data_IF_165369898158
#
_entry.id   IF_165369898158
#
_cell.length_a   1.000
_cell.length_b   1.000
_cell.length_c   1.000
_cell.angle_alpha   90.00
_cell.angle_beta   90.00
_cell.angle_gamma   90.00
#
_symmetry.space_group_name_H-M   'P 1'
#
loop_
_entity.id
_entity.type
_entity.pdbx_description
1 polymer ?
#
# COMPACT_ATOMS: atom_id res chain seq x y z
N UNK A 1 -0.93 -1.39 20.82
CA UNK A 1 -2.30 -0.95 19.86
C UNK A 1 -2.41 -1.67 18.37
N UNK A 2 -3.37 -2.14 18.19
CA UNK A 2 -3.40 -2.48 17.44
C UNK A 2 -3.04 -2.46 16.10
N UNK A 3 -2.38 -2.97 15.29
CA UNK A 3 -1.83 -2.77 13.38
C UNK A 3 -2.75 -3.02 12.37
N UNK A 4 -3.71 -4.57 12.94
CA UNK A 4 -3.93 -5.42 12.08
C UNK A 4 -5.81 -5.60 12.36
N UNK A 5 -6.98 -5.19 11.95
CA UNK A 5 -8.55 -5.53 11.71
C UNK A 5 -8.71 -5.95 10.64
N UNK A 6 -9.48 -7.42 11.70
CA UNK A 6 -10.45 -8.20 10.93
C UNK A 6 -11.42 -7.31 10.61
N UNK A 7 -12.30 -6.61 9.47
CA UNK A 7 -13.53 -6.36 9.73
C UNK A 7 -14.66 -7.20 9.31
N UNK A 8 -15.23 -8.04 9.68
CA UNK A 8 -16.44 -8.84 9.61
C UNK A 8 -17.19 -8.96 9.31
N UNK A 9 -18.17 -9.81 8.10
CA UNK A 9 -19.95 -9.85 8.87
C UNK A 9 -19.93 -10.61 8.97
N UNK A 10 -20.86 -10.88 10.25
CA UNK A 10 -21.57 -12.61 10.55
C UNK A 10 -20.95 -12.75 12.21
N UNK A 11 -21.57 -12.83 12.69
CA UNK A 11 -21.60 -13.48 14.06
C UNK A 11 -20.38 -14.50 14.34
N UNK A 12 -20.78 -16.10 13.43
CA UNK A 12 -20.07 -16.80 14.15
C UNK A 12 -18.57 -16.65 13.27
N UNK A 13 -18.26 -15.97 12.01
CA UNK A 13 -17.20 -15.80 11.25
C UNK A 13 -16.37 -14.76 12.68
N UNK A 14 -16.82 -14.04 13.40
CA UNK A 14 -16.82 -12.98 14.44
C UNK A 14 -15.82 -13.62 15.93
N UNK A 15 -16.64 -14.44 16.29
CA UNK A 15 -16.45 -15.41 17.44
C UNK A 15 -15.29 -16.47 17.25
N UNK A 16 -15.42 -17.01 15.99
CA UNK A 16 -14.19 -17.67 15.48
C UNK A 16 -12.79 -17.44 15.64
N UNK A 17 -12.92 -15.65 15.10
CA UNK A 17 -12.05 -15.44 14.74
C UNK A 17 -11.11 -14.78 15.85
N UNK A 18 -12.00 -14.32 16.50
CA UNK A 18 -12.01 -13.82 18.53
C UNK A 18 -10.99 -15.14 18.91
N UNK A 19 -11.83 -16.49 18.77
CA UNK A 19 -10.86 -17.46 19.79
C UNK A 19 -9.86 -18.15 19.41
N UNK A 20 -9.36 -17.94 18.18
CA UNK A 20 -8.17 -17.61 17.56
C UNK A 20 -7.16 -16.82 17.59
N UNK A 21 -7.20 -15.52 18.34
CA UNK A 21 -6.25 -14.48 18.37
C UNK A 21 -6.03 -14.41 19.49
N UNK A 22 -5.15 -14.67 20.25
CA UNK A 22 -4.57 -14.11 21.70
C UNK A 22 -3.56 -13.16 21.32
N UNK A 23 -3.42 -12.00 20.29
CA UNK A 23 -2.43 -11.05 20.30
C UNK A 23 -3.00 -10.00 20.55
N UNK A 24 -2.20 -8.80 21.28
CA UNK A 24 -2.80 -7.85 21.38
C UNK A 24 -2.92 -6.32 20.67
N UNK A 25 -2.35 -6.96 19.08
CA UNK A 25 -2.10 -6.63 18.28
C UNK A 25 -3.01 -6.00 17.05
N UNK A 26 -4.05 -7.01 17.56
CA UNK A 26 -5.17 -7.59 16.13
C UNK A 26 -6.45 -6.94 16.96
N UNK A 27 -7.55 -6.81 16.08
CA UNK A 27 -8.65 -6.01 16.36
C UNK A 27 -9.91 -6.77 15.55
N UNK A 28 -10.57 -7.26 16.24
CA UNK A 28 -11.76 -8.12 15.39
C UNK A 28 -12.89 -6.83 16.03
N UNK A 29 -13.62 -6.45 14.00
CA UNK A 29 -15.06 -5.94 14.46
C UNK A 29 -15.82 -6.70 13.69
N UNK A 30 -17.03 -6.90 14.27
CA UNK A 30 -18.30 -7.11 13.24
C UNK A 30 -18.58 -6.08 12.54
N UNK A 31 -19.11 -6.40 11.28
CA UNK A 31 -19.77 -4.88 10.79
C UNK A 31 -20.48 -5.59 9.46
N UNK A 32 -21.74 -4.56 8.62
CA UNK A 32 -22.69 -5.00 7.60
C UNK A 32 -21.55 -4.12 6.50
N UNK A 33 -21.98 -4.46 4.92
CA UNK A 33 -22.04 -4.06 4.04
C UNK A 33 -22.08 -2.52 3.91
N UNK A 34 -23.12 -2.07 4.67
CA UNK A 34 -23.88 -0.69 4.40
C UNK A 34 -22.90 -0.15 5.32
N UNK A 35 -22.36 -0.38 6.76
CA UNK A 35 -21.59 0.12 7.78
C UNK A 35 -20.32 0.11 7.69
N UNK A 36 -19.58 -0.68 6.76
CA UNK A 36 -18.11 -0.93 6.78
C UNK A 36 -16.85 0.07 6.68
N UNK A 37 -17.60 1.42 5.49
CA UNK A 37 -16.84 1.98 5.15
C UNK A 37 -16.50 3.12 6.07
N UNK A 38 -17.53 2.78 7.62
CA UNK A 38 -17.47 3.43 8.90
C UNK A 38 -16.61 2.71 9.74
N UNK A 39 -16.81 1.68 9.69
CA UNK A 39 -15.82 1.23 10.85
C UNK A 39 -14.52 1.29 10.31
N UNK A 40 -14.26 0.94 8.69
CA UNK A 40 -12.87 0.67 8.72
C UNK A 40 -12.22 2.26 8.43
N UNK A 41 -12.89 3.41 8.28
CA UNK A 41 -12.33 4.65 8.90
C UNK A 41 -11.82 4.89 9.96
N UNK A 42 -13.08 4.72 10.97
CA UNK A 42 -12.93 4.93 12.69
C UNK A 42 -11.70 3.72 13.02
N UNK A 43 -11.20 2.34 12.26
CA UNK A 43 -10.20 1.76 12.29
C UNK A 43 -8.71 2.06 12.35
N UNK A 44 -8.66 2.88 11.08
CA UNK A 44 -8.20 3.64 10.19
C UNK A 44 -7.13 4.83 11.51
N UNK A 45 -8.82 5.58 12.19
CA UNK A 45 -8.13 6.73 12.81
C UNK A 45 -7.77 6.04 14.07
N UNK A 46 -7.87 5.03 14.73
CA UNK A 46 -7.43 4.44 15.56
C UNK A 46 -5.52 3.61 15.33
N UNK A 47 -4.87 3.90 14.31
CA UNK A 47 -4.05 3.53 14.01
C UNK A 47 -3.76 2.00 13.48
N UNK A 48 -4.48 1.51 12.73
CA UNK A 48 -4.78 0.31 12.03
C UNK A 48 -4.01 0.24 10.78
N UNK A 49 -3.35 -0.76 10.49
CA UNK A 49 -2.13 -0.03 8.83
C UNK A 49 -2.61 -1.53 8.20
N UNK A 50 -3.45 -2.38 8.06
CA UNK A 50 -4.07 -3.42 7.31
C UNK A 50 -5.43 -3.96 7.95
N UNK A 51 -6.46 -3.37 6.71
CA UNK A 51 -7.58 -4.43 6.83
C UNK A 51 -7.81 -5.77 5.98
N UNK A 52 -8.49 -6.88 7.29
CA UNK A 52 -8.67 -8.51 6.56
C UNK A 52 -9.99 -8.44 6.29
N UNK A 53 -10.48 -8.22 5.63
CA UNK A 53 -12.08 -8.88 5.57
C UNK A 53 -12.77 -9.71 4.16
N UNK A 54 -13.68 -9.86 4.00
CA UNK A 54 -14.91 -10.80 2.32
C UNK A 54 -14.49 -9.56 1.52
N UNK A 55 -14.51 -10.58 0.32
CA UNK A 55 -14.66 -9.68 -1.36
C UNK A 55 -15.95 -8.53 -0.82
N UNK A 56 -16.86 -8.86 -0.92
CA UNK A 56 -17.88 -8.14 -0.46
C UNK A 56 -18.36 -6.77 0.32
N UNK A 57 -17.20 -6.90 1.00
CA UNK A 57 -16.82 -5.58 1.76
C UNK A 57 -15.81 -4.91 1.88
N UNK A 58 -14.38 -5.85 0.82
CA UNK A 58 -13.24 -5.12 0.59
C UNK A 58 -13.77 -4.36 -0.83
N UNK A 59 -14.73 -5.48 -1.75
CA UNK A 59 -15.29 -3.72 -2.94
C UNK A 59 -15.97 -2.87 -2.56
N UNK A 60 -16.38 -2.52 -1.43
CA UNK A 60 -17.24 -1.70 -0.88
C UNK A 60 -16.49 -0.78 -0.08
N UNK A 61 -14.91 -0.54 0.08
CA UNK A 61 -14.31 0.26 1.12
C UNK A 61 -12.90 0.55 0.11
N UNK A 62 -12.65 0.05 -0.52
CA UNK A 62 -11.35 -0.35 -1.53
C UNK A 62 -10.99 1.34 -1.55
N UNK A 63 -12.06 1.69 -2.90
CA UNK A 63 -11.48 2.49 -3.64
C UNK A 63 -11.55 3.59 -2.61
N UNK A 64 -12.01 3.98 -1.71
CA UNK A 64 -12.21 5.11 -0.47
C UNK A 64 -11.21 4.64 0.52
N UNK A 65 -10.19 4.00 1.08
CA UNK A 65 -9.15 4.27 2.04
C UNK A 65 -7.65 4.17 1.36
N UNK A 66 -6.88 4.28 2.19
CA UNK A 66 -5.38 4.78 1.41
C UNK A 66 -4.35 3.25 2.22
N UNK A 67 -5.36 2.76 2.96
CA UNK A 67 -4.64 1.12 3.46
C UNK A 67 -4.78 0.32 2.67
N UNK A 68 -3.92 -0.69 2.93
CA UNK A 68 -3.92 -1.92 2.37
C UNK A 68 -4.80 -2.84 2.89
N UNK A 69 -6.01 -3.63 2.07
CA UNK A 69 -7.01 -4.65 2.34
C UNK A 69 -6.97 -6.03 1.63
N UNK A 70 -7.00 -7.10 2.58
CA UNK A 70 -6.72 -8.07 1.97
C UNK A 70 -7.80 -9.06 2.04
N UNK A 71 -8.52 -9.49 0.86
CA UNK A 71 -9.55 -10.41 1.07
C UNK A 71 -9.45 -11.99 1.54
N UNK A 72 -10.50 -12.29 2.54
CA UNK A 72 -9.90 -13.58 3.37
C UNK A 72 -11.05 -14.27 2.34
N UNK A 73 -10.37 -15.65 1.93
CA UNK A 73 -11.13 -16.34 1.00
C UNK A 73 -10.83 -17.50 2.38
N UNK A 74 -11.37 -18.94 1.59
CA UNK A 74 -11.65 -20.32 2.23
C UNK A 74 -10.10 -21.39 1.45
N UNK A 75 -9.11 -21.14 2.82
CA UNK A 75 -8.21 -22.48 2.39
C UNK A 75 -8.33 -23.78 2.66
N UNK A 76 -7.72 -24.41 2.10
CA UNK A 76 -7.61 -25.86 2.20
C UNK A 76 -7.81 -26.33 3.77
N UNK A 77 -7.32 -25.60 4.80
CA UNK A 77 -7.19 -25.91 6.07
C UNK A 77 -8.99 -26.12 6.70
N UNK A 78 -9.32 -24.92 5.96
CA UNK A 78 -10.66 -24.59 6.46
C UNK A 78 -11.63 -25.68 6.04
N UNK A 79 -11.85 -26.08 4.65
CA UNK A 79 -12.07 -27.33 4.53
C UNK A 79 -11.58 -28.32 4.86
N UNK A 80 -10.47 -29.08 5.38
CA UNK A 80 -10.26 -30.28 6.16
C UNK A 80 -11.14 -29.72 7.40
N UNK A 81 -11.21 -28.94 8.57
CA UNK A 81 -11.61 -28.59 9.73
C UNK A 81 -13.01 -29.10 9.36
N UNK A 82 -13.68 -28.39 8.14
CA UNK A 82 -15.36 -29.28 8.09
C UNK A 82 -15.29 -30.63 7.80
N UNK A 83 -14.39 -30.98 6.46
CA UNK A 83 -14.45 -32.14 6.23
C UNK A 83 -14.05 -33.45 7.19
N UNK A 84 -13.57 -33.35 8.63
CA UNK A 84 -13.13 -33.95 9.80
C UNK A 84 -15.02 -34.21 10.48
N UNK A 85 -15.49 -33.02 10.44
CA UNK A 85 -16.56 -33.38 10.90
C UNK A 85 -17.77 -33.68 10.48
N UNK A 86 -17.54 -33.85 9.23
CA UNK A 86 -18.63 -34.93 8.39
C UNK A 86 -18.49 -36.06 8.30
N UNK A 87 -19.58 -37.63 8.49
CA UNK A 87 -19.37 -38.79 8.00
C UNK A 87 -19.27 -38.43 6.59
N UNK A 88 -18.06 -38.25 5.83
CA UNK A 88 -18.09 -38.53 4.45
C UNK A 88 -18.24 -40.32 3.81
N UNK A 89 -17.29 -41.27 4.68
CA UNK A 89 -17.81 -42.20 3.93
C UNK A 89 -19.16 -43.23 4.15
N UNK A 90 -20.14 -42.37 4.89
CA UNK A 90 -21.42 -43.30 4.61
C UNK A 90 -22.33 -42.16 3.87
N UNK A 91 -21.61 -40.85 3.23
CA UNK A 91 -22.93 -39.81 2.63
C UNK A 91 -22.10 -39.52 1.39
N UNK A 92 -23.43 -39.66 0.26
CA UNK A 92 -22.79 -38.54 -0.87
C UNK A 92 -23.04 -37.10 -0.02
N UNK A 93 -21.82 -36.23 -0.59
CA UNK A 93 -21.66 -35.27 -0.34
C UNK A 93 -21.53 -34.26 -1.42
N UNK A 94 -22.56 -32.80 -1.62
CA UNK A 94 -21.86 -32.06 -2.98
C UNK A 94 -21.61 -30.40 -2.20
N UNK A 95 -20.42 -30.08 -2.64
CA UNK A 95 -20.51 -28.84 -2.75
C UNK A 95 -21.03 -27.78 -3.86
N UNK A 96 -21.96 -26.78 -3.33
CA UNK A 96 -22.76 -26.02 -4.11
C UNK A 96 -22.73 -24.74 -3.96
N UNK A 97 -21.92 -23.54 -4.80
CA UNK A 97 -21.39 -22.59 -4.48
C UNK A 97 -21.60 -21.70 -5.73
N UNK A 98 -21.32 -20.25 -5.19
CA UNK A 98 -20.90 -19.05 -6.70
C UNK A 98 -19.98 -19.82 -7.14
N UNK A 99 -18.71 -19.90 -6.50
CA UNK A 99 -17.19 -19.39 -6.64
C UNK A 99 -17.02 -21.40 -7.05
N UNK A 100 -16.36 -21.56 -8.09
CA UNK A 100 -15.69 -22.38 -8.61
C UNK A 100 -14.85 -23.03 -7.69
N UNK A 101 -14.93 -24.40 -7.50
CA UNK A 101 -13.73 -24.99 -6.27
C UNK A 101 -12.51 -24.98 -6.40
N UNK A 102 -11.40 -24.34 -5.60
CA UNK A 102 -10.45 -24.68 -5.92
C UNK A 102 -10.10 -26.53 -6.72
N UNK A 103 -8.71 -26.64 -7.56
CA UNK A 103 -8.30 -27.42 -8.06
C UNK A 103 -7.64 -28.53 -7.22
N UNK A 104 -6.85 -28.04 -5.94
CA UNK A 104 -6.48 -28.62 -4.99
C UNK A 104 -7.49 -29.23 -4.42
N UNK A 105 -8.69 -28.46 -3.72
CA UNK A 105 -9.83 -29.36 -2.92
C UNK A 105 -10.32 -30.30 -3.75
N UNK A 106 -10.72 -29.63 -5.17
CA UNK A 106 -10.97 -31.27 -6.10
C UNK A 106 -10.06 -32.60 -5.90
N UNK A 107 -9.01 -32.06 -5.83
CA UNK A 107 -7.84 -33.68 -5.13
C UNK A 107 -7.90 -34.10 -4.11
N UNK A 108 -7.67 -32.96 -3.72
CA UNK A 108 -7.99 -33.82 -1.97
C UNK A 108 -9.18 -34.61 -1.57
N UNK A 109 -10.84 -34.04 -2.16
CA UNK A 109 -11.42 -34.94 -2.14
C UNK A 109 -11.98 -36.18 -2.90
N UNK A 110 -11.18 -35.91 -3.84
CA UNK A 110 -11.09 -37.39 -4.61
C UNK A 110 -10.50 -38.68 -3.84
N UNK A 111 -9.14 -37.76 -3.26
CA UNK A 111 -8.30 -38.93 -2.32
C UNK A 111 -9.35 -39.71 -1.66
N UNK A 112 -10.35 -38.97 -0.73
CA UNK A 112 -11.28 -39.23 -0.09
C UNK A 112 -12.23 -39.92 0.11
N UNK A 113 -12.72 -39.49 -0.73
CA UNK A 113 -14.30 -40.08 -1.44
C UNK A 113 -14.48 -39.55 -3.11
N UNK A 114 -15.20 -40.84 -3.92
CA UNK A 114 -15.64 -40.57 -5.38
C UNK A 114 -16.56 -40.21 -5.15
N UNK A 115 -17.49 -40.08 -3.96
CA UNK A 115 -19.20 -39.79 -3.52
C UNK A 115 -19.36 -37.89 -3.28
N UNK A 116 -18.28 -37.48 -3.38
CA UNK A 116 -18.03 -35.93 -3.40
C UNK A 116 -18.12 -35.13 -4.88
N UNK A 117 -19.09 -33.91 -5.01
CA UNK A 117 -19.59 -33.61 -6.20
C UNK A 117 -19.25 -32.25 -5.82
N UNK A 118 -18.99 -30.87 -7.33
CA UNK A 118 -19.02 -30.02 -7.03
C UNK A 118 -19.90 -29.17 -8.31
N UNK A 119 -20.80 -28.18 -7.32
CA UNK A 119 -21.62 -27.79 -8.33
C UNK A 119 -21.64 -26.02 -8.12
N UNK A 120 -21.67 -25.30 -9.32
CA UNK A 120 -21.92 -24.14 -9.11
C UNK A 120 -22.92 -23.68 -9.64
N UNK A 121 -23.40 -22.35 -9.76
CA UNK A 121 -24.65 -21.79 -9.89
C UNK A 121 -24.67 -20.41 -9.79
N UNK A 122 -25.24 -19.55 -10.75
CA UNK A 122 -25.02 -17.84 -11.41
C UNK A 122 -26.13 -17.47 -10.46
N UNK A 123 -27.50 -17.97 -10.30
CA UNK A 123 -29.03 -17.58 -10.11
C UNK A 123 -29.37 -18.21 -8.73
N UNK A 124 -30.14 -17.68 -7.81
CA UNK A 124 -30.80 -18.07 -6.82
C UNK A 124 -31.98 -19.53 -7.51
N UNK A 125 -32.32 -19.28 -8.80
CA UNK A 125 -33.36 -20.37 -9.39
C UNK A 125 -32.50 -21.35 -9.42
N UNK A 126 -31.01 -20.93 -10.27
CA UNK A 126 -30.10 -22.54 -10.74
C UNK A 126 -29.84 -23.00 -9.34
N UNK A 127 -29.68 -22.47 -8.38
CA UNK A 127 -29.13 -22.84 -6.78
C UNK A 127 -30.16 -23.85 -6.51
N UNK A 128 -31.67 -23.54 -6.51
CA UNK A 128 -32.51 -24.45 -6.14
C UNK A 128 -32.88 -25.76 -7.31
N UNK A 129 -32.46 -25.67 -8.23
CA UNK A 129 -32.63 -26.40 -9.58
C UNK A 129 -31.18 -27.72 -9.34
N UNK A 130 -30.52 -27.12 -8.90
CA UNK A 130 -28.91 -28.05 -8.24
C UNK A 130 -29.77 -28.85 -6.97
N UNK A 131 -30.19 -27.94 -6.05
CA UNK A 131 -30.56 -28.71 -5.10
C UNK A 131 -31.63 -29.60 -5.04
N UNK A 132 -32.61 -29.58 -6.32
CA UNK A 132 -33.44 -30.37 -6.16
C UNK A 132 -32.91 -31.75 -7.14
N UNK A 133 -32.13 -31.55 -7.74
CA UNK A 133 -31.25 -32.45 -8.58
C UNK A 133 -30.85 -33.46 -7.81
N UNK A 134 -29.68 -32.97 -6.83
CA UNK A 134 -28.73 -33.69 -6.04
C UNK A 134 -29.79 -34.47 -5.34
N UNK A 135 -30.84 -33.95 -4.43
CA UNK A 135 -31.71 -34.94 -3.98
C UNK A 135 -32.39 -35.85 -4.46
N UNK A 136 -32.47 -35.60 -5.79
CA UNK A 136 -33.07 -36.98 -6.56
C UNK A 136 -31.99 -37.97 -6.49
N UNK A 137 -30.53 -37.58 -7.09
CA UNK A 137 -29.29 -38.68 -6.79
C UNK A 137 -28.80 -38.48 -5.57
N UNK A 138 -29.66 -38.45 -4.53
CA UNK A 138 -29.17 -39.29 -2.92
C UNK A 138 -28.24 -38.41 -2.46
N UNK A 139 -27.95 -37.19 -2.84
CA UNK A 139 -27.35 -36.33 -2.18
C UNK A 139 -27.63 -35.84 -0.67
N UNK A 140 -27.05 -36.25 0.61
CA UNK A 140 -27.57 -36.21 1.88
C UNK A 140 -27.12 -35.35 2.46
N UNK A 141 -25.89 -34.26 1.94
CA UNK A 141 -25.32 -33.37 2.79
C UNK A 141 -24.60 -32.42 1.80
N UNK A 142 -25.03 -31.16 1.80
CA UNK A 142 -24.46 -30.02 1.35
C UNK A 142 -23.41 -29.05 1.94
N UNK A 143 -22.77 -28.47 0.58
CA UNK A 143 -21.59 -27.70 1.31
C UNK A 143 -21.56 -26.54 0.55
N UNK A 144 -21.97 -25.13 1.38
CA UNK A 144 -21.91 -24.10 0.70
C UNK A 144 -21.98 -22.73 1.44
N UNK A 145 -23.10 -21.61 0.64
CA UNK A 145 -22.64 -20.66 0.68
C UNK A 145 -24.58 -20.79 1.81
N UNK A 146 -24.91 -19.28 2.24
CA UNK A 146 -26.34 -18.90 2.97
C UNK A 146 -27.21 -19.47 1.80
N UNK A 147 -27.17 -19.25 0.97
CA UNK A 147 -28.46 -19.36 -0.20
C UNK A 147 -28.33 -20.78 -0.10
N UNK A 148 -27.36 -21.91 -0.36
CA UNK A 148 -26.93 -23.09 -0.38
C UNK A 148 -28.47 -23.98 0.32
N UNK A 149 -27.64 -23.26 1.74
CA UNK A 149 -28.20 -23.66 2.83
C UNK A 149 -29.94 -23.52 3.38
N UNK A 150 -30.45 -22.26 2.79
CA UNK A 150 -31.74 -22.03 2.29
C UNK A 150 -32.72 -23.70 1.52
N UNK A 151 -31.56 -23.54 0.57
CA UNK A 151 -32.55 -24.34 -0.36
C UNK A 151 -32.31 -25.99 0.33
N UNK A 152 -31.49 -26.02 0.97
CA UNK A 152 -30.97 -27.50 1.60
C UNK A 152 -32.44 -27.56 2.62
N UNK A 153 -32.71 -26.78 3.50
CA UNK A 153 -33.41 -26.70 4.52
C UNK A 153 -35.09 -26.98 3.96
N UNK A 154 -34.90 -26.25 2.81
CA UNK A 154 -36.18 -26.31 2.38
C UNK A 154 -36.54 -27.56 1.72
N UNK A 155 -35.30 -28.40 1.37
CA UNK A 155 -36.02 -29.88 1.13
C UNK A 155 -35.43 -31.24 1.72
N UNK A 156 -35.36 -30.36 3.15
CA UNK A 156 -34.75 -31.73 4.13
C UNK A 156 -33.34 -31.97 4.03
N UNK A 157 -32.56 -31.37 3.31
CA UNK A 157 -31.12 -31.59 3.18
C UNK A 157 -30.36 -31.44 4.53
N UNK A 158 -29.69 -32.22 5.12
CA UNK A 158 -28.41 -31.54 5.76
C UNK A 158 -27.53 -30.44 5.01
N UNK A 159 -27.19 -29.49 5.64
CA UNK A 159 -26.03 -28.81 5.06
C UNK A 159 -25.74 -27.88 6.03
N UNK A 160 -24.27 -27.60 5.56
CA UNK A 160 -22.58 -27.23 6.39
C UNK A 160 -22.44 -25.85 5.70
N UNK A 161 -21.82 -24.74 6.19
CA UNK A 161 -21.10 -23.54 5.51
C UNK A 161 -19.30 -23.73 6.41
N UNK A 162 -18.82 -23.80 5.38
CA UNK A 162 -16.87 -23.50 5.49
C UNK A 162 -16.95 -22.28 6.40
N UNK A 163 -16.99 -22.42 7.51
CA UNK A 163 -15.88 -21.75 8.63
C UNK A 163 -14.50 -21.42 8.53
N UNK A 164 -13.84 -20.69 9.08
CA UNK A 164 -12.30 -20.14 9.09
C UNK A 164 -11.80 -20.88 9.93
N UNK A 165 -10.44 -21.93 9.51
CA UNK A 165 -9.58 -22.27 10.56
C UNK A 165 -9.19 -21.64 11.59
N UNK A 166 -8.02 -21.82 12.20
CA UNK A 166 -7.09 -21.12 13.17
C UNK A 166 -5.99 -20.64 12.23
N UNK A 167 -5.31 -21.85 11.33
CA UNK A 167 -4.30 -21.82 10.66
C UNK A 167 -4.16 -20.82 9.10
N UNK A 168 -5.77 -20.57 9.05
CA UNK A 168 -6.38 -19.43 8.59
C UNK A 168 -6.12 -18.08 8.80
N UNK A 169 -6.48 -17.90 9.74
CA UNK A 169 -6.30 -16.91 10.38
C UNK A 169 -5.04 -16.59 11.06
N UNK A 170 -4.08 -17.62 11.42
CA UNK A 170 -2.32 -17.27 11.41
C UNK A 170 -1.73 -16.76 9.95
N UNK A 171 -2.01 -17.31 9.17
CA UNK A 171 -1.86 -16.95 7.53
C UNK A 171 -2.25 -15.77 7.44
N UNK A 172 -3.25 -15.05 7.67
CA UNK A 172 -3.72 -14.15 6.64
C UNK A 172 -3.10 -12.71 7.85
N UNK A 173 -2.97 -13.16 9.62
CA UNK A 173 -2.22 -12.47 10.33
C UNK A 173 -0.36 -12.07 9.56
N UNK A 174 0.27 -13.48 9.64
CA UNK A 174 1.38 -13.14 8.81
C UNK A 174 1.36 -12.69 7.87
N UNK A 175 0.79 -12.84 6.81
CA UNK A 175 0.68 -11.75 5.69
C UNK A 175 0.44 -10.54 5.69
N UNK A 176 -0.39 -10.00 6.49
CA UNK A 176 -0.57 -8.80 6.90
C UNK A 176 0.35 -8.13 7.62
N UNK A 177 0.85 -8.74 8.68
CA UNK A 177 2.41 -8.47 9.24
C UNK A 177 3.46 -8.12 8.17
N UNK A 178 4.16 -8.96 7.34
CA UNK A 178 4.85 -8.63 5.99
C UNK A 178 4.52 -7.78 5.26
N UNK A 179 2.82 -7.44 5.50
CA UNK A 179 2.30 -5.86 4.21
C UNK A 179 2.66 -5.06 4.97
N UNK A 180 2.71 -4.77 6.63
CA UNK A 180 3.15 -3.61 7.78
C UNK A 180 4.62 -3.47 7.27
N UNK A 181 5.61 -4.45 7.83
CA UNK A 181 6.98 -4.72 7.17
C UNK A 181 7.53 -3.75 5.99
N UNK A 182 7.09 -3.87 5.28
CA UNK A 182 7.59 -3.97 3.60
C UNK A 182 6.74 -2.57 3.60
N UNK A 183 5.24 -1.86 3.87
CA UNK A 183 5.11 -0.59 4.03
C UNK A 183 6.04 0.27 4.93
N UNK A 184 6.28 0.07 6.17
CA UNK A 184 7.47 0.58 6.95
C UNK A 184 8.64 0.95 6.38
N UNK A 185 9.16 -0.54 5.69
CA UNK A 185 10.59 -0.20 4.80
C UNK A 185 10.76 1.05 3.83
N UNK A 186 9.49 0.88 2.88
CA UNK A 186 9.39 1.28 1.72
C UNK A 186 8.99 3.17 2.02
N UNK A 187 8.44 3.63 3.29
CA UNK A 187 8.71 4.84 3.64
C UNK A 187 10.10 5.31 4.23
N UNK A 188 10.47 4.34 5.01
CA UNK A 188 11.76 4.82 5.51
C UNK A 188 12.77 5.03 4.24
N UNK A 189 12.87 4.15 3.28
CA UNK A 189 13.61 4.53 1.51
C UNK A 189 13.07 5.96 1.10
N UNK A 190 11.72 5.90 1.43
CA UNK A 190 11.28 7.42 0.78
C UNK A 190 11.97 8.44 1.12
N UNK A 191 11.66 8.54 2.89
CA UNK A 191 12.52 9.87 3.53
C UNK A 191 13.67 9.74 3.19
N UNK A 192 14.96 8.58 3.14
CA UNK A 192 16.14 9.04 2.85
C UNK A 192 16.37 9.85 1.43
N UNK A 193 15.47 9.13 0.38
CA UNK A 193 15.67 9.66 -0.92
C UNK A 193 15.05 11.19 -0.71
N UNK A 194 13.88 11.58 -0.44
CA UNK A 194 13.66 13.30 -0.33
C UNK A 194 15.12 14.20 0.59
N UNK A 195 15.45 13.27 1.68
CA UNK A 195 16.42 14.19 2.44
C UNK A 195 17.94 14.25 1.33
N UNK A 196 17.89 13.18 0.43
CA UNK A 196 18.83 13.70 -0.76
C UNK A 196 18.90 14.27 -1.49
N UNK A 197 17.32 14.19 -2.18
CA UNK A 197 16.53 15.47 -3.19
C UNK A 197 17.22 16.74 -2.33
N UNK A 198 16.79 17.55 -1.40
CA UNK A 198 16.85 18.28 -0.64
C UNK A 198 18.45 18.97 -0.21
N UNK A 199 19.16 17.71 -0.27
CA UNK A 199 20.67 17.94 -0.40
C UNK A 199 21.20 18.63 -1.62
N UNK A 200 20.52 17.76 -2.66
CA UNK A 200 21.47 17.74 -3.91
C UNK A 200 20.92 19.51 -4.56
N UNK A 201 19.66 20.01 -4.33
CA UNK A 201 18.91 20.99 -4.35
C UNK A 201 19.73 22.48 -3.33
N UNK A 202 20.34 21.89 -2.23
CA UNK A 202 20.94 22.90 -1.86
C UNK A 202 22.20 22.83 -2.43
N UNK A 203 22.93 22.15 -2.55
CA UNK A 203 24.27 22.25 -3.13
C UNK A 203 24.22 23.21 -4.37
N UNK A 204 23.65 22.39 -5.56
CA UNK A 204 23.34 23.30 -6.82
C UNK A 204 22.60 24.76 -6.55
N UNK A 205 21.95 25.37 -6.09
CA UNK A 205 21.68 26.39 -5.74
C UNK A 205 22.81 27.22 -4.95
N UNK A 206 23.75 26.48 -4.12
CA UNK A 206 25.47 27.34 -3.32
C UNK A 206 26.14 27.15 -4.37
N UNK A 207 26.39 26.19 -5.57
CA UNK A 207 26.95 26.45 -6.42
C UNK A 207 26.97 27.74 -7.62
N UNK A 208 25.19 27.86 -8.05
CA UNK A 208 24.80 28.47 -8.38
C UNK A 208 24.92 30.20 -7.95
N UNK A 209 25.18 30.73 -6.92
CA UNK A 209 25.52 31.59 -6.04
C UNK A 209 26.56 32.05 -5.76
N UNK A 210 27.59 30.91 -5.97
CA UNK A 210 29.28 31.22 -5.87
C UNK A 210 29.88 31.40 -7.43
N UNK A 211 28.97 30.59 -8.47
CA UNK A 211 29.46 31.39 -9.78
C UNK A 211 28.96 32.46 -9.79
N UNK A 212 27.87 32.94 -9.72
CA UNK A 212 27.20 34.07 -9.60
C UNK A 212 28.37 35.20 -8.95
N UNK A 213 28.89 35.02 -8.14
CA UNK A 213 29.88 35.80 -7.06
C UNK A 213 31.05 36.27 -7.73
N UNK A 214 31.16 34.94 -8.12
CA UNK A 214 32.61 34.94 -8.91
C UNK A 214 32.32 35.81 -10.13
N UNK A 215 31.72 35.72 -10.79
CA UNK A 215 31.11 36.90 -12.60
C UNK A 215 30.88 37.98 -11.84
N UNK A 216 30.29 38.73 -10.74
CA UNK A 216 29.98 39.85 -10.44
C UNK A 216 31.27 40.43 -9.92
N UNK A 217 31.79 39.56 -9.46
CA UNK A 217 33.57 40.18 -8.63
C UNK A 217 34.34 40.58 -10.13
N UNK A 218 34.53 39.62 -11.02
CA UNK A 218 35.18 39.81 -12.37
C UNK A 218 34.58 41.39 -12.98
N UNK A 219 33.52 40.85 -13.39
CA UNK A 219 32.69 42.07 -14.12
C UNK A 219 33.01 43.62 -13.41
N UNK A 220 33.23 43.49 -12.33
CA UNK A 220 33.15 45.02 -11.02
C UNK A 220 34.77 44.98 -11.52
N UNK A 221 35.80 44.11 -11.71
CA UNK A 221 37.05 44.55 -11.77
C UNK A 221 37.19 44.80 -12.80
N UNK A 222 36.49 44.49 -14.43
CA UNK A 222 36.81 44.96 -15.87
C UNK A 222 36.43 46.43 -15.86
N UNK A 223 35.13 46.64 -15.45
CA UNK A 223 34.51 47.75 -15.27
C UNK A 223 35.79 48.71 -14.49
N UNK A 224 36.02 48.61 -13.28
CA UNK A 224 37.13 49.39 -12.80
C UNK A 224 38.58 49.59 -13.74
N UNK A 225 38.56 48.21 -14.37
CA UNK A 225 39.94 48.67 -15.19
C UNK A 225 39.30 49.79 -16.51
N UNK A 226 38.54 49.71 -16.88
CA UNK A 226 37.86 50.33 -18.17
C UNK A 226 38.30 51.64 -17.37
N UNK A 227 37.53 52.17 -16.48
CA UNK A 227 37.39 53.32 -15.83
C UNK A 227 39.04 54.12 -15.80
N UNK A 228 39.81 53.41 -15.42
CA UNK A 228 41.26 54.06 -15.01
C UNK A 228 41.84 54.09 -16.41
N UNK A 229 41.29 53.34 -17.63
CA UNK A 229 41.64 53.25 -18.63
C UNK A 229 41.76 54.64 -19.48
N UNK A 230 40.29 55.02 -19.56
CA UNK A 230 39.38 56.16 -19.80
C UNK A 230 40.28 57.42 -18.95
N UNK A 231 40.39 57.41 -17.57
CA UNK A 231 40.50 58.46 -16.98
C UNK A 231 42.20 58.41 -17.63
N UNK A 232 42.80 57.75 -17.59
CA UNK A 232 44.43 57.61 -18.83
C UNK A 232 44.27 58.05 -19.52
N UNK A 233 43.23 57.93 -20.82
CA UNK A 233 42.87 58.67 -21.89
C UNK A 233 42.74 59.96 -22.04
N UNK A 234 41.40 60.40 -21.23
CA UNK A 234 41.57 61.85 -21.23
C UNK A 234 42.21 62.74 -20.55
N UNK A 235 42.75 62.22 -20.11
CA UNK A 235 44.53 63.07 -19.31
C UNK A 235 45.67 63.30 -19.59
N UNK A 236 45.94 62.60 -20.89
CA UNK A 236 46.95 62.24 -21.81
C UNK A 236 48.17 61.12 -21.27
N UNK A 237 47.50 60.16 -20.20
CA UNK A 237 48.19 59.82 -20.00
C UNK A 237 49.00 59.92 -18.65
N UNK A 238 48.46 61.51 -17.88
CA UNK A 238 49.64 62.27 -16.93
C UNK A 238 48.64 61.52 -15.40
N UNK A 239 49.58 60.46 -14.77
CA UNK A 239 49.08 60.35 -13.69
C UNK A 239 48.86 60.77 -12.61
N UNK A 240 49.04 62.19 -12.58
CA UNK A 240 48.82 63.36 -11.69
C UNK A 240 47.33 63.75 -11.52
N UNK A 241 46.87 64.13 -13.47
CA UNK A 241 46.29 64.61 -13.51
C UNK A 241 44.62 63.35 -13.70
N UNK A 242 45.05 61.79 -13.85
CA UNK A 242 44.03 61.04 -13.62
C UNK A 242 44.16 60.46 -11.89
N UNK A 243 44.73 61.13 -11.62
CA UNK A 243 44.54 60.84 -10.10
C UNK A 243 43.75 61.65 -9.54
N UNK A 244 44.07 62.92 -10.08
CA UNK A 244 42.60 63.90 -9.57
C UNK A 244 40.99 63.79 -10.02
N UNK A 245 41.37 63.19 -11.36
CA UNK A 245 40.47 63.32 -11.95
C UNK A 245 39.04 62.28 -11.70
N UNK A 246 40.12 61.50 -10.80
CA UNK A 246 39.21 60.51 -11.07
C UNK A 246 39.01 60.37 -9.23
N UNK A 247 39.40 61.34 -8.46
CA UNK A 247 38.96 61.26 -6.95
C UNK A 247 40.07 60.72 -6.39
N UNK A 248 41.11 60.11 -6.87
CA UNK A 248 42.18 59.42 -5.44
C UNK A 248 43.33 59.58 -5.26
N UNK A 249 44.19 58.84 -4.38
CA UNK A 249 45.46 59.37 -4.22
C UNK A 249 46.22 59.45 -5.75
N UNK A 250 47.24 59.42 -5.85
CA UNK A 250 48.42 58.71 -7.08
C UNK A 250 49.26 57.35 -6.99
N UNK A 251 49.05 57.18 -5.22
CA UNK A 251 49.89 56.25 -4.77
C UNK A 251 48.52 54.62 -4.47
N UNK A 252 47.16 55.18 -4.95
CA UNK A 252 46.02 54.11 -4.93
C UNK A 252 45.71 53.65 -6.36
N UNK A 253 46.30 54.97 -7.27
CA UNK A 253 46.10 54.89 -8.74
C UNK A 253 46.88 54.24 -9.29
N UNK A 254 48.51 54.11 -8.73
CA UNK A 254 49.50 53.42 -8.99
C UNK A 254 49.22 51.86 -8.40
N UNK A 255 48.94 51.57 -7.34
CA UNK A 255 48.30 50.38 -7.22
C UNK A 255 47.52 49.35 -7.80
N UNK A 256 46.54 49.97 -8.20
CA UNK A 256 45.30 49.94 -9.00
C UNK A 256 45.99 49.47 -10.67
N UNK A 257 46.67 50.40 -11.19
CA UNK A 257 46.93 50.02 -12.60
C UNK A 257 48.35 48.94 -12.65
N UNK A 258 48.85 48.62 -11.39
CA UNK A 258 49.60 47.29 -11.12
C UNK A 258 49.02 45.92 -11.37
N UNK A 259 47.86 46.25 -10.33
CA UNK A 259 46.87 44.83 -10.11
C UNK A 259 46.20 45.07 -11.16
N UNK A 260 46.07 45.74 -12.43
CA UNK A 260 45.35 45.20 -13.53
C UNK A 260 46.53 44.94 -14.78
N UNK A 261 47.84 45.02 -14.70
CA UNK A 261 48.90 45.14 -15.41
C UNK A 261 48.64 46.11 -16.41
N UNK A 262 48.02 47.13 -15.86
CA UNK A 262 48.01 48.71 -17.01
C UNK A 262 49.52 49.14 -17.22
N UNK A 263 50.67 49.38 -18.02
CA UNK A 263 51.63 49.55 -18.45
C UNK A 263 51.38 51.18 -19.18
N UNK A 264 52.18 51.93 -18.60
CA UNK A 264 51.92 53.08 -19.36
C UNK A 264 53.81 53.77 -19.47
N UNK A 265 53.90 53.95 -20.48
CA UNK A 265 55.45 53.88 -21.43
C UNK A 265 55.32 55.92 -21.36
#
# INVERSE_FOLDING_TARGET
MGKIAFLVSGEKMFKKIKEYIDEEDVIVVETTISNALVEAKMLIDKGIKVILTKLAIKMKIEDEIDIPILSIENNISDYIELLKEIDIKSNKIAFVDYIEAPESLINLTKIISNDIVFKNFTSEEECELIVKDLKNKSYSILIGSVLTKKYANKYNLKSYEVEISKDSVSMYIEIAEQIIKFSDLKKSKDRVLKNIEVMINNYLQNEEKMEKNILDKVTMNDVEKDKLIEGLKRNAFSLSNTAKDLGMSRTTLWRKLKKFNIIIE
#
